data_IF_795199837032
#
_entry.id   IF_795199837032
#
_cell.length_a   1.000
_cell.length_b   1.000
_cell.length_c   1.000
_cell.angle_alpha   90.00
_cell.angle_beta   90.00
_cell.angle_gamma   90.00
#
_symmetry.space_group_name_H-M   'P 1'
#
loop_
_entity.id
_entity.type
_entity.pdbx_description
1 polymer ?
#
# COMPACT_ATOMS: atom_id res chain seq x y z
N UNK A 1 -3.42 -16.94 21.10
CA UNK A 1 -3.45 -16.29 21.31
C UNK A 1 -1.90 -15.06 21.34
N UNK A 2 -0.90 -15.59 21.16
CA UNK A 2 0.30 -15.38 20.85
C UNK A 2 0.69 -14.91 18.83
N UNK A 3 -0.20 -15.37 18.06
CA UNK A 3 -0.13 -15.10 16.35
C UNK A 3 0.33 -13.63 16.26
N UNK A 4 0.05 -12.71 17.27
CA UNK A 4 0.45 -11.28 16.86
C UNK A 4 1.72 -10.69 17.03
N UNK A 5 2.55 -11.29 18.12
CA UNK A 5 3.62 -11.15 18.82
C UNK A 5 4.71 -11.77 17.69
N UNK A 6 5.58 -10.46 17.54
CA UNK A 6 6.69 -10.30 16.48
C UNK A 6 7.80 -10.21 17.28
N UNK A 7 8.78 -10.78 17.23
CA UNK A 7 10.32 -10.27 17.48
C UNK A 7 10.84 -9.21 16.66
N UNK A 8 11.27 -8.24 17.29
CA UNK A 8 12.08 -6.97 16.32
C UNK A 8 13.56 -7.41 15.70
N UNK A 9 13.21 -7.90 14.39
CA UNK A 9 14.34 -8.52 14.09
C UNK A 9 15.35 -8.06 13.03
N UNK A 10 15.82 -6.02 13.18
CA UNK A 10 16.73 -5.33 12.58
C UNK A 10 16.95 -3.65 13.32
N UNK A 11 18.12 -3.45 13.27
CA UNK A 11 18.14 -2.36 14.27
C UNK A 11 17.83 -0.93 12.75
N UNK A 12 18.18 -1.43 11.53
CA UNK A 12 18.13 -0.22 10.66
C UNK A 12 17.57 -0.93 9.42
N UNK A 13 16.37 -1.43 9.45
CA UNK A 13 15.88 -1.79 8.23
C UNK A 13 16.08 -2.23 6.71
N UNK A 14 17.35 -2.38 7.25
CA UNK A 14 18.75 -2.98 5.98
C UNK A 14 19.17 -4.08 6.51
N UNK A 15 19.37 -4.85 6.92
CA UNK A 15 19.79 -6.01 7.88
C UNK A 15 18.65 -6.96 8.91
N UNK A 16 18.38 -8.44 8.60
CA UNK A 16 17.98 -8.85 9.24
C UNK A 16 18.61 -9.73 10.10
N UNK A 17 17.91 -10.18 11.57
CA UNK A 17 18.97 -10.99 12.39
C UNK A 17 17.76 -12.17 12.91
N UNK A 18 19.13 -13.06 12.74
CA UNK A 18 18.51 -14.49 12.84
C UNK A 18 18.57 -15.22 14.16
N UNK A 19 19.38 -14.55 14.85
CA UNK A 19 20.09 -15.22 16.17
C UNK A 19 18.85 -14.57 17.55
N UNK A 20 18.52 -15.40 18.04
CA UNK A 20 17.78 -15.41 18.92
C UNK A 20 17.92 -14.15 20.56
N UNK A 21 19.52 -14.51 20.56
CA UNK A 21 19.98 -14.22 21.48
C UNK A 21 20.51 -12.07 21.11
N UNK A 22 20.44 -12.25 20.10
CA UNK A 22 20.72 -10.91 19.19
C UNK A 22 19.41 -9.79 18.88
N UNK A 23 18.40 -10.88 18.45
CA UNK A 23 17.23 -10.26 18.93
C UNK A 23 16.88 -9.39 20.03
N UNK A 24 16.83 -10.12 21.02
CA UNK A 24 16.82 -9.59 22.30
C UNK A 24 17.88 -8.11 22.25
N UNK A 25 19.11 -8.50 21.92
CA UNK A 25 19.56 -7.34 22.02
C UNK A 25 19.51 -6.31 21.16
N UNK A 26 18.91 -6.44 20.08
CA UNK A 26 18.68 -5.58 18.99
C UNK A 26 17.06 -4.79 19.01
N UNK A 27 16.00 -5.52 20.01
CA UNK A 27 15.01 -5.31 20.72
C UNK A 27 15.45 -3.95 21.69
N UNK A 28 16.34 -3.78 22.54
CA UNK A 28 16.60 -3.31 23.65
C UNK A 28 17.51 -2.19 23.15
N UNK A 29 18.80 -2.13 21.78
CA UNK A 29 19.37 -0.85 21.53
C UNK A 29 18.74 -0.26 20.80
N UNK A 30 17.48 -1.19 19.36
CA UNK A 30 16.68 -0.57 18.54
C UNK A 30 15.79 0.57 19.15
N UNK A 31 14.34 -0.81 19.84
CA UNK A 31 13.58 -0.40 19.97
C UNK A 31 13.29 0.80 20.95
N UNK A 32 14.26 0.44 22.22
CA UNK A 32 14.47 1.32 23.29
C UNK A 32 15.29 2.60 23.16
N UNK A 33 15.39 2.89 21.77
CA UNK A 33 16.26 4.06 21.29
C UNK A 33 15.56 5.25 21.54
N UNK A 34 15.30 6.50 22.26
CA UNK A 34 14.71 7.55 22.40
C UNK A 34 13.80 7.90 21.00
N UNK A 35 14.54 7.90 20.59
CA UNK A 35 13.87 8.61 19.01
C UNK A 35 12.42 7.21 18.68
N UNK A 36 13.12 5.77 17.90
CA UNK A 36 12.40 4.51 17.95
C UNK A 36 10.86 4.53 18.98
N UNK A 37 10.99 4.44 20.09
CA UNK A 37 10.03 4.56 21.12
C UNK A 37 9.18 5.45 20.79
N UNK A 38 9.57 6.66 20.87
CA UNK A 38 8.67 8.03 20.73
C UNK A 38 8.06 7.34 19.65
N UNK A 39 8.90 7.70 18.44
CA UNK A 39 7.69 6.68 16.91
C UNK A 39 6.91 6.17 16.86
N UNK A 40 7.12 5.25 17.50
CA UNK A 40 6.68 3.72 17.46
C UNK A 40 5.70 4.14 18.46
N UNK A 41 5.37 4.82 19.52
CA UNK A 41 3.95 5.29 20.40
C UNK A 41 3.40 6.30 19.99
N UNK A 42 4.08 7.22 19.16
CA UNK A 42 2.93 8.45 18.54
C UNK A 42 2.66 7.97 17.03
N UNK A 43 2.85 6.70 16.16
CA UNK A 43 2.55 6.92 14.75
C UNK A 43 2.42 5.51 14.71
N UNK A 44 2.79 4.66 15.43
CA UNK A 44 2.64 3.26 14.87
C UNK A 44 1.85 2.29 15.58
N UNK A 45 0.93 2.85 16.55
CA UNK A 45 0.05 2.19 17.24
C UNK A 45 -1.78 2.44 16.72
N UNK A 46 -2.64 1.60 16.29
CA UNK A 46 -3.60 1.60 15.84
C UNK A 46 -4.83 1.33 16.80
N UNK A 47 -5.82 1.87 16.84
CA UNK A 47 -6.77 0.93 17.96
C UNK A 47 -7.84 0.92 17.28
N UNK A 48 -8.47 -0.70 16.71
CA UNK A 48 -9.30 -0.39 15.89
C UNK A 48 -10.61 -0.68 16.80
N UNK A 49 -11.59 -0.06 16.38
CA UNK A 49 -12.67 -0.04 16.90
C UNK A 49 -14.10 -1.14 16.11
N UNK A 50 -13.93 -1.90 16.37
CA UNK A 50 -15.11 -2.99 16.20
C UNK A 50 -16.66 -3.07 16.66
N UNK A 51 -17.60 -2.08 16.47
CA UNK A 51 -18.88 -2.08 17.30
C UNK A 51 -18.33 -1.62 19.42
N UNK A 52 -17.34 -0.71 19.19
CA UNK A 52 -16.83 -0.26 20.53
C UNK A 52 -16.29 -1.18 20.95
N UNK A 53 -15.36 -2.39 20.54
CA UNK A 53 -14.38 -3.21 21.18
C UNK A 53 -12.99 -3.05 20.31
N UNK A 54 -12.63 -2.08 21.17
CA UNK A 54 -11.01 -1.67 20.72
C UNK A 54 -9.87 -2.93 20.32
N UNK A 55 -9.40 -3.22 19.31
CA UNK A 55 -8.67 -4.20 19.23
C UNK A 55 -7.17 -3.39 19.15
N UNK A 56 -6.29 -2.76 20.40
CA UNK A 56 -5.00 -2.43 19.93
C UNK A 56 -3.84 -3.15 19.13
N UNK A 57 -3.46 -2.69 18.14
CA UNK A 57 -2.26 -3.63 17.24
C UNK A 57 -0.95 -2.43 17.44
N UNK A 58 0.48 -2.80 17.06
CA UNK A 58 1.54 -2.31 17.38
C UNK A 58 2.29 -2.68 15.87
N UNK A 59 2.55 -2.03 15.09
CA UNK A 59 3.30 -2.12 14.08
C UNK A 59 4.24 -3.23 14.54
N UNK A 60 4.79 -4.07 13.23
CA UNK A 60 5.30 -5.24 13.14
C UNK A 60 6.96 -4.10 12.79
N UNK A 61 8.27 -4.52 12.70
CA UNK A 61 9.07 -3.96 12.25
C UNK A 61 9.26 -3.97 10.73
N UNK A 62 9.39 -4.49 10.38
CA UNK A 62 8.91 -4.82 8.51
C UNK A 62 7.80 -3.20 8.34
N UNK A 63 6.79 -3.12 9.11
CA UNK A 63 6.16 -1.98 8.63
C UNK A 63 6.49 -0.67 8.91
N UNK A 64 7.33 -1.00 10.16
CA UNK A 64 8.04 0.34 11.37
C UNK A 64 9.12 0.56 10.03
N UNK A 65 9.66 0.73 9.74
CA UNK A 65 10.80 0.82 8.56
C UNK A 65 10.48 0.87 7.34
N UNK A 66 9.34 0.43 6.62
CA UNK A 66 8.57 0.91 5.28
C UNK A 66 8.31 2.11 5.50
N UNK A 67 7.62 1.90 6.51
CA UNK A 67 6.40 3.30 6.52
C UNK A 67 7.29 4.61 6.76
N UNK A 68 8.18 4.21 7.38
CA UNK A 68 9.34 5.68 7.34
C UNK A 68 10.36 5.73 6.19
N UNK A 69 10.47 4.70 5.85
CA UNK A 69 11.33 5.02 4.34
C UNK A 69 10.67 5.43 3.19
N UNK A 70 9.04 5.08 3.74
CA UNK A 70 8.16 5.90 2.31
C UNK A 70 7.80 7.06 2.25
N UNK A 71 7.48 7.28 3.91
CA UNK A 71 7.48 9.05 4.18
C UNK A 71 8.54 9.87 3.71
N UNK A 72 9.39 9.47 3.94
CA UNK A 72 11.18 9.95 3.55
C UNK A 72 10.97 10.34 2.09
N UNK A 73 10.95 9.02 1.19
CA UNK A 73 10.42 9.39 -0.06
C UNK A 73 9.29 10.39 -0.56
N UNK A 74 8.00 10.26 0.03
CA UNK A 74 7.13 10.89 -0.18
C UNK A 74 7.63 12.52 -0.20
N UNK A 75 8.36 12.88 0.75
CA UNK A 75 8.77 14.24 1.17
C UNK A 75 9.66 14.32 -0.03
N UNK A 76 10.41 13.62 -0.03
CA UNK A 76 11.66 14.48 -1.51
C UNK A 76 10.70 14.16 -2.53
N UNK A 77 9.50 13.29 -2.91
CA UNK A 77 9.20 13.45 -4.32
C UNK A 77 7.38 14.27 -4.52
N UNK A 78 7.26 14.93 -3.46
CA UNK A 78 6.24 16.27 -2.96
C UNK A 78 6.77 17.39 -3.00
N UNK A 79 8.49 17.61 -2.94
CA UNK A 79 9.14 19.08 -3.11
C UNK A 79 8.79 19.86 -4.28
N UNK A 80 8.96 21.21 -4.69
CA UNK A 80 9.13 21.67 -5.99
C UNK A 80 10.15 21.11 -6.63
N UNK A 81 11.13 20.60 -6.55
CA UNK A 81 11.80 19.61 -7.33
C UNK A 81 11.89 17.73 -7.44
N UNK A 82 10.77 17.45 -7.01
CA UNK A 82 10.53 16.32 -7.01
C UNK A 82 9.73 16.12 -8.12
N UNK A 83 9.75 14.37 -8.60
CA UNK A 83 9.56 13.94 -9.74
C UNK A 83 7.57 13.21 -9.33
N UNK A 84 7.25 13.45 -7.83
CA UNK A 84 6.33 13.03 -7.86
C UNK A 84 6.19 11.44 -7.86
N UNK A 85 7.61 10.66 -7.55
CA UNK A 85 7.49 9.61 -7.19
C UNK A 85 7.90 8.92 -6.46
N UNK A 86 7.10 8.58 -5.12
CA UNK A 86 7.60 8.29 -4.05
C UNK A 86 8.22 6.89 -4.00
N UNK A 87 7.58 5.85 -4.81
CA UNK A 87 8.32 4.48 -4.89
C UNK A 87 7.44 3.17 -4.93
N UNK A 88 7.75 1.76 -4.51
CA UNK A 88 6.85 0.71 -4.62
C UNK A 88 6.94 0.27 -2.99
N UNK A 89 6.53 -0.06 -2.32
CA UNK A 89 6.37 -1.09 -1.01
C UNK A 89 5.80 -2.56 -1.74
N UNK A 90 6.55 -3.75 -1.87
CA UNK A 90 6.29 -4.91 -2.01
C UNK A 90 6.64 -5.42 -0.87
N UNK A 91 5.71 -5.84 -0.21
CA UNK A 91 4.84 -6.73 1.32
C UNK A 91 4.22 -7.97 0.63
N UNK A 92 4.60 -9.01 0.78
CA UNK A 92 3.66 -10.13 0.32
C UNK A 92 2.20 -10.16 0.91
N UNK A 93 1.58 -10.57 -0.03
CA UNK A 93 -0.17 -10.79 0.93
C UNK A 93 0.13 -11.16 2.09
N UNK A 94 -0.85 -11.29 3.02
CA UNK A 94 -0.81 -11.67 4.54
C UNK A 94 0.10 -11.02 5.68
N UNK A 95 1.38 -10.16 4.82
CA UNK A 95 1.81 -9.65 5.81
C UNK A 95 1.77 -8.32 6.56
N UNK A 96 0.15 -7.64 6.64
CA UNK A 96 -0.28 -6.28 7.38
C UNK A 96 -0.49 -5.15 6.40
N UNK A 97 -0.05 -5.27 4.74
CA UNK A 97 -0.25 -4.37 3.86
C UNK A 97 -1.23 -2.90 4.32
N UNK A 98 -2.43 -3.22 4.07
CA UNK A 98 -3.57 -2.34 4.92
C UNK A 98 -2.98 -1.74 6.06
N UNK A 99 -2.65 -1.98 6.45
CA UNK A 99 -2.10 -1.24 8.37
C UNK A 99 -0.99 -0.74 8.00
N UNK A 100 0.21 -0.65 7.11
CA UNK A 100 1.23 -0.62 6.52
C UNK A 100 0.78 0.98 5.90
N UNK A 101 -0.66 0.47 5.17
CA UNK A 101 -0.51 2.29 4.38
C UNK A 101 -1.49 3.19 5.74
N UNK A 102 -2.17 2.73 6.76
CA UNK A 102 -2.84 2.83 7.74
C UNK A 102 -1.33 3.95 8.39
N UNK A 103 -0.81 2.92 9.22
CA UNK A 103 0.68 4.34 9.37
C UNK A 103 1.22 4.92 8.72
N UNK A 104 1.73 4.31 7.59
CA UNK A 104 1.63 5.33 6.30
C UNK A 104 0.95 7.35 6.47
N UNK A 105 -0.16 6.54 6.20
CA UNK A 105 -0.99 7.87 5.63
C UNK A 105 -1.31 8.81 6.90
N UNK A 106 -1.32 8.11 8.27
CA UNK A 106 -1.73 9.00 9.53
C UNK A 106 -0.13 9.75 10.16
N UNK A 107 1.18 9.39 9.61
CA UNK A 107 2.42 9.73 9.72
C UNK A 107 2.36 10.71 8.46
N UNK A 108 1.46 10.80 7.49
CA UNK A 108 1.63 11.79 6.15
C UNK A 108 0.65 13.20 6.46
N UNK A 109 0.13 12.89 7.44
CA UNK A 109 -1.13 14.06 8.25
C UNK A 109 -0.28 14.80 8.80
N UNK A 110 0.58 14.60 9.36
CA UNK A 110 1.01 15.68 10.39
C UNK A 110 2.30 15.96 9.65
N UNK A 111 2.96 15.24 8.76
CA UNK A 111 4.26 15.66 7.98
C UNK A 111 3.99 16.63 6.81
N UNK A 112 2.85 16.32 6.47
CA UNK A 112 2.67 17.04 5.05
C UNK A 112 1.73 18.62 5.16
N UNK A 113 1.34 18.75 6.02
CA UNK A 113 0.84 20.17 6.40
C UNK A 113 -1.08 19.38 6.27
N UNK A 114 -1.24 18.12 6.50
CA UNK A 114 -2.66 17.75 6.09
C UNK A 114 -2.93 17.56 4.73
N UNK A 115 -2.37 16.73 3.77
CA UNK A 115 -2.18 16.33 2.44
C UNK A 115 -3.77 15.66 2.18
N UNK A 116 -4.33 15.96 1.14
CA UNK A 116 -5.06 15.20 0.33
C UNK A 116 -4.77 13.50 -0.05
N UNK A 117 -5.45 12.70 0.44
CA UNK A 117 -4.90 11.62 0.97
C UNK A 117 -5.54 10.51 -0.17
N UNK A 118 -5.29 9.83 -1.96
CA UNK A 118 -6.31 9.35 -2.51
C UNK A 118 -5.79 7.43 -2.18
N UNK A 119 -6.63 6.72 -1.88
CA UNK A 119 -6.33 5.20 -2.30
C UNK A 119 -7.07 4.45 -3.36
N UNK A 120 -6.23 4.48 -3.80
CA UNK A 120 -6.83 3.70 -5.03
C UNK A 120 -6.48 2.26 -5.28
N UNK A 121 -7.91 1.93 -5.76
CA UNK A 121 -7.94 0.41 -5.79
C UNK A 121 -8.37 -0.09 -7.33
N UNK A 122 -8.77 -1.41 -7.73
CA UNK A 122 -8.83 -1.88 -9.00
C UNK A 122 -10.17 -2.21 -8.81
N UNK A 123 -10.87 -2.42 -7.45
CA UNK A 123 -12.36 -3.26 -7.56
C UNK A 123 -12.83 -2.54 -6.31
N UNK A 124 -14.55 -2.21 -6.36
CA UNK A 124 -15.20 -2.07 -5.38
C UNK A 124 -14.88 -2.80 -4.35
N UNK A 125 -14.67 -4.01 -4.58
CA UNK A 125 -14.62 -5.16 -2.76
C UNK A 125 -13.19 -5.13 -2.39
N UNK A 126 -12.47 -4.47 -3.21
CA UNK A 126 -11.22 -4.25 -2.36
C UNK A 126 -10.96 -3.29 -1.65
N UNK A 127 -11.87 -1.43 -2.08
CA UNK A 127 -11.88 -0.93 -1.75
C UNK A 127 -12.83 -0.53 -0.42
N UNK A 128 -13.88 -1.10 -0.57
CA UNK A 128 -14.89 -1.95 0.54
C UNK A 128 -13.95 -2.25 1.78
N UNK A 129 -12.70 -3.31 1.59
CA UNK A 129 -12.18 -4.30 2.39
C UNK A 129 -11.24 -2.91 3.02
N UNK A 130 -10.32 -2.08 2.46
CA UNK A 130 -9.26 -1.06 2.77
C UNK A 130 -10.07 0.13 3.80
N UNK A 131 -10.93 0.99 3.18
CA UNK A 131 -11.98 1.51 3.45
C UNK A 131 -12.33 0.67 5.00
N UNK A 132 -12.81 -0.24 4.91
CA UNK A 132 -13.54 -0.62 6.25
C UNK A 132 -12.08 -0.56 7.31
N UNK A 133 -10.96 -1.16 6.78
CA UNK A 133 -9.59 -1.04 7.73
C UNK A 133 -9.26 0.73 8.11
N UNK A 134 -8.90 1.16 6.91
CA UNK A 134 -9.19 3.16 7.73
C UNK A 134 -10.18 3.21 8.51
N UNK A 135 -11.36 2.99 7.99
CA UNK A 135 -12.83 3.62 8.91
C UNK A 135 -12.43 2.94 10.63
N UNK A 136 -12.14 1.98 10.85
CA UNK A 136 -11.60 1.02 11.95
C UNK A 136 -10.62 1.88 13.08
N UNK A 137 -9.82 2.38 12.05
CA UNK A 137 -8.48 3.08 12.50
C UNK A 137 -8.12 4.43 12.44
N UNK A 138 -9.81 4.95 12.52
CA UNK A 138 -9.70 6.48 12.38
C UNK A 138 -9.09 7.49 12.74
N UNK A 139 -8.87 7.24 14.23
CA UNK A 139 -8.34 7.86 15.34
C UNK A 139 -6.90 8.33 14.81
N UNK A 140 -5.95 7.77 14.60
CA UNK A 140 -4.57 7.69 13.88
C UNK A 140 -4.58 8.82 12.86
N UNK A 141 -5.61 8.49 11.92
CA UNK A 141 -5.69 9.21 10.90
C UNK A 141 -6.32 11.12 10.96
N UNK A 142 -6.46 11.31 11.96
CA UNK A 142 -7.10 12.56 12.81
C UNK A 142 -8.33 13.20 11.52
N UNK A 143 -9.05 12.38 10.66
CA UNK A 143 -9.06 12.85 9.62
C UNK A 143 -10.72 11.41 9.64
N UNK A 144 -11.55 11.59 8.67
CA UNK A 144 -12.60 10.51 8.67
C UNK A 144 -12.62 10.44 6.76
N UNK A 145 -11.76 9.02 6.99
CA UNK A 145 -11.98 8.30 5.37
C UNK A 145 -13.67 8.61 4.65
N UNK A 146 -13.50 8.94 3.28
CA UNK A 146 -14.54 9.28 3.05
C UNK A 146 -14.30 8.18 1.30
N UNK A 147 -15.72 7.35 1.13
CA UNK A 147 -15.37 6.67 -0.06
C UNK A 147 -16.17 7.41 -1.32
N UNK A 148 -15.73 7.47 -2.28
CA UNK A 148 -16.25 7.84 -3.78
C UNK A 148 -16.99 7.29 -4.46
N UNK A 149 -18.27 7.19 -4.09
CA UNK A 149 -18.99 5.82 -5.22
C UNK A 149 -19.53 7.05 -6.63
N UNK A 150 -19.05 7.88 -7.09
CA UNK A 150 -19.23 8.46 -8.13
C UNK A 150 -18.02 9.59 -8.71
N UNK A 151 -18.42 9.30 -10.30
CA UNK A 151 -17.09 10.54 -10.36
C UNK A 151 -17.49 11.80 -9.94
N UNK A 152 -18.76 12.11 -10.10
CA UNK A 152 -19.34 13.50 -9.93
C UNK A 152 -18.61 13.66 -7.84
N UNK A 153 -18.68 13.20 -7.11
CA UNK A 153 -18.57 12.39 -5.78
C UNK A 153 -17.19 12.66 -5.51
N UNK A 154 -16.43 12.24 -6.74
CA UNK A 154 -14.67 12.03 -6.51
C UNK A 154 -14.37 13.78 -7.20
N UNK A 155 -14.93 14.10 -8.02
CA UNK A 155 -14.47 15.93 -7.97
C UNK A 155 -15.03 16.44 -7.39
N UNK A 156 -15.87 16.36 -6.64
CA UNK A 156 -16.28 17.29 -5.06
C UNK A 156 -15.71 17.24 -4.32
N UNK A 157 -14.75 15.82 -3.91
CA UNK A 157 -14.00 15.55 -2.76
C UNK A 157 -12.58 15.99 -3.55
N UNK A 158 -11.96 16.31 -3.86
CA UNK A 158 -11.02 16.55 -4.79
C UNK A 158 -10.86 18.39 -4.82
N UNK A 159 -12.06 18.96 -5.30
CA UNK A 159 -12.22 20.27 -4.93
C UNK A 159 -12.12 21.01 -3.77
N UNK A 160 -11.39 20.67 -2.96
CA UNK A 160 -11.22 20.79 -1.55
C UNK A 160 -10.01 22.09 -1.51
N UNK A 161 -9.43 22.93 -0.54
CA UNK A 161 -8.70 23.29 -0.16
C UNK A 161 -7.07 22.45 0.33
N UNK A 162 -7.86 21.54 0.85
CA UNK A 162 -6.76 20.76 1.47
C UNK A 162 -7.14 19.59 2.55
N UNK A 163 -6.54 18.48 2.82
CA UNK A 163 -6.89 17.33 3.64
C UNK A 163 -8.07 16.70 2.74
N UNK A 164 -8.24 15.32 3.69
CA UNK A 164 -9.07 14.44 2.72
C UNK A 164 -8.53 13.00 2.65
N UNK A 165 -9.10 12.18 3.17
CA UNK A 165 -8.16 10.83 2.57
C UNK A 165 -9.80 10.05 2.05
N UNK A 166 -9.66 9.94 0.69
CA UNK A 166 -10.68 9.13 -0.28
C UNK A 166 -10.21 8.13 -0.75
N UNK A 167 -11.06 7.33 -0.96
CA UNK A 167 -11.32 6.43 -1.21
C UNK A 167 -12.01 6.15 -2.89
N UNK A 168 -10.91 5.44 -3.62
CA UNK A 168 -11.80 5.56 -5.03
C UNK A 168 -11.48 4.44 -5.84
N UNK A 169 -11.73 3.95 -6.84
CA UNK A 169 -12.01 2.85 -7.97
C UNK A 169 -10.91 3.65 -8.81
N UNK A 170 -10.21 2.68 -9.61
CA UNK A 170 -9.15 3.08 -10.75
C UNK A 170 -10.58 3.91 -12.05
N UNK A 171 -11.29 3.01 -12.27
CA UNK A 171 -12.25 3.18 -12.86
C UNK A 171 -13.09 4.35 -13.29
N UNK A 172 -13.27 4.99 -12.30
CA UNK A 172 -13.62 6.80 -11.57
C UNK A 172 -12.48 7.45 -12.81
N UNK A 173 -11.25 7.36 -13.06
CA UNK A 173 -10.82 7.87 -13.65
C UNK A 173 -10.91 7.89 -15.20
N UNK A 174 -11.79 7.02 -15.99
CA UNK A 174 -11.58 6.70 -16.92
C UNK A 174 -12.91 8.10 -17.82
N UNK A 175 -12.46 8.27 -19.21
CA UNK A 175 -13.24 9.51 -20.05
C UNK A 175 -14.53 8.32 -20.01
N UNK A 176 -15.78 9.23 -20.36
CA UNK A 176 -16.39 8.47 -20.97
C UNK A 176 -16.76 8.42 -22.50
N UNK A 177 -16.01 8.67 -23.20
CA UNK A 177 -15.57 8.47 -24.33
C UNK A 177 -14.09 7.97 -25.23
N UNK A 178 -13.94 7.06 -25.66
CA UNK A 178 -12.58 6.46 -26.17
C UNK A 178 -11.21 7.20 -26.30
N UNK A 179 -11.11 7.37 -26.05
CA UNK A 179 -9.39 8.18 -26.29
C UNK A 179 -9.48 9.56 -25.99
N UNK A 180 -10.29 10.29 -25.17
CA UNK A 180 -10.44 11.47 -24.71
C UNK A 180 -9.56 11.62 -23.89
N UNK A 181 -8.87 12.54 -23.73
CA UNK A 181 -7.95 13.08 -22.42
C UNK A 181 -9.19 12.89 -21.17
N UNK A 182 -8.48 12.48 -19.66
CA UNK A 182 -9.62 12.86 -18.74
C UNK A 182 -9.50 14.59 -18.42
N UNK A 183 -9.88 14.93 -17.97
CA UNK A 183 -9.98 16.74 -17.23
C UNK A 183 -9.82 16.44 -16.36
N UNK A 184 -8.32 17.14 -16.02
CA UNK A 184 -7.67 17.83 -14.76
C UNK A 184 -8.48 17.75 -13.44
N UNK A 185 -8.97 17.21 -12.40
CA UNK A 185 -9.43 17.48 -11.18
C UNK A 185 -9.00 18.22 -10.13
N UNK A 186 -7.72 18.44 -10.40
CA UNK A 186 -7.14 19.12 -8.91
C UNK A 186 -5.51 19.41 -9.92
N UNK A 187 -4.89 20.85 -9.65
CA UNK A 187 -3.45 21.08 -9.67
C UNK A 187 -2.79 21.31 -8.74
N UNK A 188 -3.26 20.75 -7.63
CA UNK A 188 -2.34 20.79 -6.01
C UNK A 188 -1.59 19.67 -5.66
N UNK A 189 -0.76 20.08 -5.23
CA UNK A 189 0.70 19.45 -4.93
C UNK A 189 0.56 18.33 -3.90
N UNK A 190 0.18 18.83 -3.00
CA UNK A 190 -0.16 17.96 -1.83
C UNK A 190 -1.71 16.84 -1.91
N UNK A 191 -1.65 16.58 -3.06
CA UNK A 191 -1.84 15.37 -3.10
C UNK A 191 -0.93 13.70 -3.14
N UNK A 192 -1.12 13.07 -2.40
CA UNK A 192 -0.82 11.15 -2.42
C UNK A 192 -1.53 10.88 -2.57
N UNK A 193 -1.28 10.07 -3.72
CA UNK A 193 -1.74 8.47 -4.56
C UNK A 193 -1.33 7.26 -3.96
N UNK A 194 -2.22 6.78 -3.14
CA UNK A 194 -1.98 5.46 -2.88
C UNK A 194 -2.23 4.38 -3.67
N UNK A 195 -1.52 3.74 -4.52
CA UNK A 195 -2.30 2.57 -5.48
C UNK A 195 -1.81 1.16 -5.03
N UNK A 196 -3.41 0.38 -4.59
CA UNK A 196 -3.46 -0.91 -3.89
C UNK A 196 -2.83 -1.86 -4.98
N UNK A 197 -2.33 -2.95 -4.99
CA UNK A 197 -1.75 -4.36 -6.01
C UNK A 197 -1.31 -3.15 -7.03
N UNK A 198 -0.26 -2.20 -7.25
CA UNK A 198 0.40 -1.43 -7.69
C UNK A 198 1.06 -2.41 -9.29
N UNK A 199 0.84 -3.45 -9.19
CA UNK A 199 1.59 -4.39 -10.20
C UNK A 199 0.70 -5.26 -11.51
N UNK A 200 -0.20 -5.10 -10.85
CA UNK A 200 -1.46 -5.67 -11.68
C UNK A 200 -1.50 -5.16 -12.99
N UNK A 201 -1.31 -6.05 -13.97
CA UNK A 201 -1.42 -5.45 -15.57
C UNK A 201 -2.37 -5.03 -15.99
N UNK A 202 -3.38 -4.75 -15.10
CA UNK A 202 -4.40 -3.60 -15.41
C UNK A 202 -3.76 -2.26 -15.32
N UNK A 203 -2.69 -1.83 -14.55
CA UNK A 203 -2.39 -0.81 -15.05
C UNK A 203 -1.10 -0.71 -15.99
N UNK A 204 -0.90 -1.62 -16.87
CA UNK A 204 0.07 -2.11 -17.76
C UNK A 204 -1.05 -2.08 -19.37
N UNK A 205 -2.54 -2.99 -19.15
CA UNK A 205 -3.52 -2.32 -20.48
C UNK A 205 -3.61 -1.13 -20.77
N UNK A 206 -2.32 -0.83 -21.56
CA UNK A 206 -2.91 0.47 -22.28
C UNK A 206 -3.01 1.82 -21.79
N UNK A 207 -1.50 1.95 -21.34
CA UNK A 207 -1.09 3.68 -22.02
C UNK A 207 -1.78 4.53 -21.04
N UNK A 208 -3.27 4.52 -20.57
CA UNK A 208 -4.48 5.28 -20.52
C UNK A 208 -4.79 5.60 -19.08
N UNK A 209 -4.49 4.17 -17.94
CA UNK A 209 -5.19 3.94 -16.95
C UNK A 209 -3.90 5.22 -16.26
N UNK A 210 -3.02 5.49 -16.06
CA UNK A 210 -1.84 6.06 -15.65
C UNK A 210 -2.15 7.25 -16.44
N UNK A 211 -1.92 7.49 -17.48
CA UNK A 211 -1.82 8.60 -18.04
C UNK A 211 -3.19 9.50 -17.77
N UNK A 212 -4.47 8.86 -17.97
CA UNK A 212 -5.56 9.84 -16.63
C UNK A 212 -5.55 9.97 -15.47
N UNK A 213 -4.95 9.06 -14.57
CA UNK A 213 -4.79 9.85 -12.99
C UNK A 213 -3.80 11.12 -12.87
N UNK A 214 -2.36 10.78 -13.87
CA UNK A 214 -1.68 11.83 -13.82
C UNK A 214 -2.64 13.08 -14.52
N UNK A 215 -3.20 13.32 -15.68
CA UNK A 215 -4.17 13.76 -16.63
C UNK A 215 -4.94 14.71 -14.95
N UNK A 216 -5.84 13.72 -14.20
CA UNK A 216 -6.12 14.62 -13.63
C UNK A 216 -5.51 15.18 -12.00
N UNK A 217 -4.47 14.71 -12.33
CA UNK A 217 -3.85 15.00 -10.99
C UNK A 217 -2.31 15.24 -11.29
N UNK A 218 -2.08 16.48 -11.95
CA UNK A 218 -0.67 16.14 -12.65
C UNK A 218 0.25 16.63 -11.34
N UNK A 219 0.32 17.25 -10.10
CA UNK A 219 1.07 17.31 -9.54
C UNK A 219 1.00 16.26 -8.50
N UNK A 220 0.16 15.61 -8.24
CA UNK A 220 0.36 14.71 -7.02
C UNK A 220 1.58 13.91 -6.68
N UNK A 221 1.98 13.21 -6.07
CA UNK A 221 2.84 12.12 -5.72
C UNK A 221 2.33 10.91 -5.49
N UNK A 222 3.03 9.82 -6.34
CA UNK A 222 2.07 8.87 -6.23
C UNK A 222 3.26 7.36 -5.69
N UNK A 223 2.63 6.51 -4.72
CA UNK A 223 3.56 5.57 -4.08
C UNK A 223 2.47 4.09 -4.65
N UNK A 224 2.97 3.14 -4.71
CA UNK A 224 2.38 1.87 -4.80
C UNK A 224 2.92 0.89 -3.78
N UNK A 225 1.70 0.18 -3.85
CA UNK A 225 2.06 -1.40 -2.69
C UNK A 225 1.34 -2.23 -3.52
N UNK A 226 2.52 -3.40 -3.62
CA UNK A 226 2.14 -4.45 -4.01
C UNK A 226 1.88 -5.63 -3.37
N UNK A 227 1.26 -7.03 -3.28
CA UNK A 227 1.84 -8.14 -2.58
C UNK A 227 2.85 -9.12 -3.45
N UNK A 228 3.09 -8.67 -4.88
CA UNK A 228 4.13 -9.59 -5.77
C UNK A 228 4.92 -8.88 -6.20
N UNK A 229 6.12 -9.18 -6.78
CA UNK A 229 7.38 -8.36 -7.72
C UNK A 229 6.96 -8.32 -8.82
N UNK A 230 6.98 -6.57 -8.96
CA UNK A 230 6.99 -6.46 -10.58
C UNK A 230 7.87 -7.13 -11.55
N UNK A 231 7.34 -7.53 -12.37
CA UNK A 231 7.69 -8.04 -13.36
C UNK A 231 8.92 -7.54 -14.01
N UNK A 232 9.86 -8.25 -14.63
CA UNK A 232 11.10 -8.26 -15.83
C UNK A 232 10.77 -7.16 -16.58
N UNK A 233 9.60 -6.89 -17.17
CA UNK A 233 9.34 -6.29 -18.15
C UNK A 233 8.50 -5.22 -17.78
N UNK A 234 7.34 -5.10 -17.02
CA UNK A 234 7.02 -4.44 -16.22
C UNK A 234 7.80 -2.61 -16.08
N UNK A 235 7.71 -1.77 -17.29
CA UNK A 235 7.81 -0.54 -16.92
C UNK A 235 7.40 0.56 -16.79
N UNK A 236 6.38 0.55 -16.74
CA UNK A 236 4.92 1.71 -16.32
C UNK A 236 5.28 1.72 -14.70
N UNK A 237 5.85 0.69 -13.81
CA UNK A 237 5.30 0.83 -12.40
C UNK A 237 6.31 1.73 -12.18
N UNK A 238 7.54 1.71 -12.83
CA UNK A 238 8.82 2.48 -12.27
C UNK A 238 8.99 3.97 -12.73
N UNK A 239 7.71 4.05 -13.79
CA UNK A 239 7.61 5.22 -14.70
C UNK A 239 6.72 5.95 -13.73
N UNK A 240 5.84 5.31 -13.10
CA UNK A 240 4.67 5.94 -12.29
C UNK A 240 5.23 6.38 -10.80
N UNK A 241 5.61 5.12 -10.08
CA UNK A 241 5.67 4.71 -8.53
C UNK A 241 6.70 4.86 -8.68
N UNK A 242 8.18 4.98 -9.38
CA UNK A 242 9.19 5.13 -8.91
C UNK A 242 10.30 3.40 -8.28
N UNK A 243 10.98 3.49 -8.24
CA UNK A 243 11.72 2.66 -7.84
C UNK A 243 11.34 1.63 -6.36
N UNK A 244 11.63 0.21 -6.19
CA UNK A 244 11.00 -0.02 -4.44
C UNK A 244 11.71 0.72 -3.76
N UNK A 245 11.61 0.60 -2.92
CA UNK A 245 11.85 1.51 -0.86
C UNK A 245 11.94 0.56 -0.31
N UNK A 246 11.03 -0.64 -0.32
CA UNK A 246 11.36 -2.02 0.89
C UNK A 246 10.46 -2.45 0.73
N UNK A 247 11.42 -4.09 0.31
CA UNK A 247 10.78 -5.44 0.29
C UNK A 247 10.55 -6.11 1.47
N UNK A 248 9.58 -6.98 1.54
CA UNK A 248 9.28 -8.04 2.08
C UNK A 248 8.79 -9.20 1.99
N UNK A 249 9.55 -9.80 1.21
CA UNK A 249 8.45 -11.10 0.49
C UNK A 249 8.10 -12.00 0.96
N UNK A 250 7.94 -13.44 0.29
CA UNK A 250 7.17 -14.47 0.82
C UNK A 250 8.06 -15.18 1.87
N UNK A 251 9.56 -14.98 0.82
CA UNK A 251 10.41 -16.27 2.18
C UNK A 251 10.83 -15.58 3.55
N UNK A 252 10.92 -13.85 3.43
CA UNK A 252 10.99 -13.70 4.91
C UNK A 252 9.49 -13.67 5.56
N UNK A 253 8.60 -13.30 5.41
CA UNK A 253 7.42 -13.67 5.73
C UNK A 253 7.16 -14.64 6.26
N UNK A 254 7.50 -16.02 5.89
CA UNK A 254 7.55 -17.43 6.12
C UNK A 254 8.69 -17.45 7.54
N UNK A 255 9.82 -17.10 7.10
CA UNK A 255 10.82 -16.89 8.68
C UNK A 255 10.05 -16.28 9.42
N UNK A 256 9.81 -15.39 9.44
CA UNK A 256 9.20 -14.31 10.46
C UNK A 256 7.49 -15.18 11.11
N UNK A 257 7.09 -16.16 10.66
CA UNK A 257 6.06 -16.34 11.01
C UNK A 257 4.60 -15.93 10.76
N UNK A 258 4.75 -14.55 10.26
CA UNK A 258 3.79 -13.67 9.90
C UNK A 258 3.09 -13.92 8.41
N UNK A 259 3.50 -14.86 7.83
CA UNK A 259 2.57 -15.87 7.06
C UNK A 259 2.19 -17.81 7.15
N UNK A 260 1.69 -18.42 6.47
CA UNK A 260 1.61 -19.47 6.43
C UNK A 260 2.19 -20.08 5.05
N UNK A 261 3.29 -21.06 4.97
CA UNK A 261 3.79 -21.76 3.98
C UNK A 261 3.20 -21.86 2.85
N UNK A 262 3.06 -21.74 2.02
CA UNK A 262 2.47 -22.42 1.10
C UNK A 262 3.50 -23.45 0.04
N UNK A 263 2.83 -24.70 0.44
CA UNK A 263 2.96 -25.84 -0.29
C UNK A 263 2.23 -26.41 -1.74
N UNK A 264 3.19 -26.16 -2.95
CA UNK A 264 2.51 -26.83 -3.76
C UNK A 264 2.68 -27.85 -4.55
N UNK A 265 1.64 -28.70 -4.51
CA UNK A 265 2.01 -29.99 -4.93
C UNK A 265 1.40 -30.05 -6.62
N UNK A 266 1.63 -29.97 -7.70
CA UNK A 266 1.57 -30.48 -9.08
C UNK A 266 0.61 -31.71 -9.11
N UNK A 267 -0.09 -31.25 -9.20
CA UNK A 267 -1.18 -32.27 -9.57
C UNK A 267 -1.57 -32.69 -11.33
N UNK A 268 -0.86 -33.48 -12.01
CA UNK A 268 -0.63 -34.12 -13.55
C UNK A 268 -2.24 -34.79 -13.24
N UNK A 269 -2.97 -34.13 -13.74
CA UNK A 269 -4.47 -34.64 -14.30
C UNK A 269 -3.86 -35.67 -15.45
N UNK A 270 -4.23 -36.69 -15.46
CA UNK A 270 -4.50 -37.77 -16.47
C UNK A 270 -5.40 -37.39 -17.06
N UNK A 271 -5.42 -36.38 -18.33
CA UNK A 271 -6.47 -36.42 -19.27
C UNK A 271 -6.22 -37.55 -20.23
N UNK A 272 -6.93 -38.75 -20.01
CA UNK A 272 -7.51 -39.87 -21.12
C UNK A 272 -8.48 -39.59 -21.68
N UNK A 273 -8.11 -39.78 -23.48
CA UNK A 273 -9.24 -39.76 -24.21
C UNK A 273 -9.85 -40.85 -23.72
N UNK A 274 -11.26 -40.69 -23.92
CA UNK A 274 -12.03 -41.37 -23.79
C UNK A 274 -12.16 -42.77 -25.02
N UNK A 275 -12.06 -44.06 -25.18
CA UNK A 275 -11.59 -44.47 -26.05
C UNK A 275 -12.64 -44.93 -27.22
N UNK A 276 -13.61 -44.44 -26.94
CA UNK A 276 -15.05 -44.04 -27.65
C UNK A 276 -15.09 -43.26 -28.84
N UNK A 277 -13.93 -41.66 -28.16
CA UNK A 277 -14.22 -40.75 -28.91
C UNK A 277 -12.89 -40.18 -29.48
N UNK A 278 -12.05 -41.41 -30.04
CA UNK A 278 -10.83 -40.95 -30.92
C UNK A 278 -11.45 -41.91 -32.22
N UNK A 279 -11.15 -40.12 -33.18
CA UNK A 279 -11.44 -40.55 -34.57
C UNK A 279 -10.92 -42.03 -35.28
N UNK A 280 -11.05 -43.15 -35.40
CA UNK A 280 -10.54 -43.89 -36.41
C UNK A 280 -9.89 -43.48 -37.70
N UNK A 281 -8.60 -43.63 -37.86
CA UNK A 281 -7.79 -43.39 -39.21
C UNK A 281 -7.93 -44.41 -39.88
#
# INVERSE_FOLDING_TARGET
>A
EYERFMPWKSADGKSVISSDLDQLKTLVNAVFNKKIIIDLISNFIVFENEEGKYNKKLASYHQYFAVNKAVEKTIEASDIKGDGRSGVIWHTQGSGKSLTMVFYTGKLVLTLNNPTIVLLTDRNDLDDQLFGVFSRCSDILRQTPVQADSRERLKGLLSVASGGIIFTTIQKFFPDEKGAKYPQLSDRSNIIVIADEAHRSQYDFIDGYARHIRDALPNASFIGFTGTPLERDDKNTPEIFGNYIDIYDIERAIADGSTVGIYYESRLAKLKLNENEVPGI
#
